data_IF_844889509773
#
_entry.id   IF_844889509773
#
_cell.length_a   1.000
_cell.length_b   1.000
_cell.length_c   1.000
_cell.angle_alpha   90.00
_cell.angle_beta   90.00
_cell.angle_gamma   90.00
#
_symmetry.space_group_name_H-M   'P 1'
#
loop_
_entity.id
_entity.type
_entity.pdbx_description
1 polymer ?
#
# COMPACT_ATOMS: atom_id res chain seq x y z
N UNK A 1 -12.92 -18.74 -40.96
CA UNK A 1 -13.53 -17.61 -40.24
C UNK A 1 -12.31 -16.55 -40.65
N UNK A 2 -12.64 -15.45 -40.56
CA UNK A 2 -11.31 -14.36 -40.45
C UNK A 2 -11.34 -13.56 -39.05
N UNK A 3 -10.05 -13.92 -39.06
CA UNK A 3 -9.34 -13.60 -37.40
C UNK A 3 -8.74 -11.97 -37.89
N UNK A 4 -9.37 -10.89 -37.24
CA UNK A 4 -8.80 -9.36 -37.46
C UNK A 4 -7.69 -9.01 -37.55
N UNK A 5 -7.40 -8.31 -39.02
CA UNK A 5 -5.78 -7.76 -39.42
C UNK A 5 -4.63 -7.35 -38.05
N UNK A 6 -5.74 -6.55 -36.87
CA UNK A 6 -5.30 -6.17 -36.18
C UNK A 6 -4.02 -7.08 -35.09
N UNK A 7 -4.61 -8.06 -35.08
CA UNK A 7 -4.43 -9.52 -34.13
C UNK A 7 -3.08 -10.15 -34.50
N UNK A 8 -3.03 -10.50 -36.03
CA UNK A 8 -1.72 -10.93 -37.00
C UNK A 8 -0.68 -9.98 -36.81
N UNK A 9 -1.02 -8.34 -37.09
CA UNK A 9 0.05 -7.26 -36.99
C UNK A 9 1.07 -7.55 -35.47
N UNK A 10 0.48 -7.72 -34.48
CA UNK A 10 0.84 -8.15 -33.26
C UNK A 10 1.47 -8.76 -33.12
N UNK A 11 1.74 -10.14 -33.62
CA UNK A 11 2.32 -11.59 -33.69
C UNK A 11 4.03 -11.05 -34.46
N UNK A 12 4.28 -10.18 -35.44
CA UNK A 12 5.29 -10.26 -36.65
C UNK A 12 6.70 -9.19 -35.82
N UNK A 13 6.15 -8.11 -34.97
CA UNK A 13 6.84 -7.40 -34.40
C UNK A 13 7.97 -7.66 -32.73
N UNK A 14 8.91 -8.03 -33.06
CA UNK A 14 9.96 -8.77 -31.80
C UNK A 14 9.57 -9.61 -31.35
N UNK A 15 10.69 -10.32 -30.50
CA UNK A 15 9.99 -11.75 -29.70
C UNK A 15 9.31 -11.03 -28.19
N UNK A 16 8.55 -11.09 -28.32
CA UNK A 16 7.26 -9.70 -27.40
C UNK A 16 7.47 -9.91 -26.29
N UNK A 17 7.78 -8.46 -25.37
CA UNK A 17 8.04 -8.68 -24.19
C UNK A 17 7.50 -9.40 -22.86
N UNK A 18 5.98 -9.83 -23.50
CA UNK A 18 5.74 -11.38 -22.97
C UNK A 18 6.04 -12.35 -22.34
N UNK A 19 7.34 -13.04 -23.80
CA UNK A 19 7.65 -13.93 -23.77
C UNK A 19 9.02 -13.74 -22.41
N UNK A 20 9.96 -12.43 -22.81
CA UNK A 20 11.37 -12.27 -22.13
C UNK A 20 10.78 -11.88 -21.05
N UNK A 21 10.08 -11.62 -20.45
CA UNK A 21 9.93 -10.80 -19.00
C UNK A 21 9.58 -12.11 -18.30
N UNK A 22 8.52 -12.77 -18.34
CA UNK A 22 8.73 -14.16 -17.68
C UNK A 22 9.65 -15.18 -17.68
N UNK A 23 10.70 -15.28 -18.68
CA UNK A 23 12.01 -15.79 -18.90
C UNK A 23 12.74 -15.40 -17.89
N UNK A 24 13.14 -13.99 -18.21
CA UNK A 24 14.37 -13.29 -17.29
C UNK A 24 13.96 -13.53 -15.78
N UNK A 25 12.67 -13.39 -15.46
CA UNK A 25 12.24 -13.76 -14.13
C UNK A 25 12.34 -14.94 -13.29
N UNK A 26 12.25 -15.95 -14.33
CA UNK A 26 12.47 -17.20 -14.05
C UNK A 26 13.85 -17.68 -13.99
N UNK A 27 14.89 -17.24 -14.67
CA UNK A 27 16.05 -17.05 -14.50
C UNK A 27 16.55 -16.86 -13.09
N UNK A 28 16.04 -15.35 -13.09
CA UNK A 28 16.55 -14.23 -11.71
C UNK A 28 16.23 -15.57 -10.50
N UNK A 29 15.23 -15.90 -10.64
CA UNK A 29 14.75 -16.46 -9.49
C UNK A 29 15.19 -18.01 -9.06
N UNK A 30 15.60 -18.88 -10.52
CA UNK A 30 16.27 -19.77 -10.20
C UNK A 30 18.17 -19.67 -9.28
N UNK A 31 18.78 -18.45 -10.12
CA UNK A 31 19.81 -18.12 -9.66
C UNK A 31 19.90 -17.47 -8.31
N UNK A 32 19.25 -16.66 -8.16
CA UNK A 32 19.21 -16.37 -6.41
C UNK A 32 18.93 -17.78 -5.52
N UNK A 33 18.08 -18.51 -5.92
CA UNK A 33 17.83 -19.62 -5.20
C UNK A 33 19.12 -20.67 -5.02
N UNK A 34 19.35 -20.89 -5.36
CA UNK A 34 20.78 -21.77 -5.67
C UNK A 34 21.62 -20.89 -5.07
N UNK A 35 21.94 -19.83 -5.47
CA UNK A 35 23.01 -19.32 -4.17
C UNK A 35 22.49 -18.78 -3.18
N UNK A 36 21.48 -18.95 -2.58
CA UNK A 36 20.82 -18.94 -1.17
C UNK A 36 21.44 -20.48 -0.61
N UNK A 37 21.43 -21.39 -1.26
CA UNK A 37 21.29 -22.58 -0.98
C UNK A 37 23.30 -22.85 -0.56
N UNK A 38 24.15 -21.96 -1.26
CA UNK A 38 25.63 -22.20 -0.73
C UNK A 38 25.99 -21.69 0.59
N UNK A 39 25.26 -20.80 1.39
CA UNK A 39 25.61 -20.99 2.74
C UNK A 39 25.58 -22.03 3.49
N UNK A 40 26.58 -22.15 4.26
CA UNK A 40 26.37 -23.01 5.73
C UNK A 40 25.48 -23.23 6.57
N UNK A 41 24.87 -22.24 6.90
CA UNK A 41 24.28 -22.03 8.09
C UNK A 41 22.81 -22.29 7.31
N UNK A 42 22.14 -23.18 8.39
CA UNK A 42 20.29 -23.87 7.66
C UNK A 42 19.42 -22.47 8.11
N UNK A 43 19.66 -21.31 8.93
CA UNK A 43 18.60 -20.20 9.12
C UNK A 43 19.09 -19.24 8.51
N UNK A 44 20.08 -19.15 7.69
CA UNK A 44 20.38 -18.03 6.73
C UNK A 44 19.61 -18.53 5.37
N UNK A 45 20.20 -19.78 5.37
CA UNK A 45 19.26 -20.55 3.60
C UNK A 45 18.00 -20.56 3.71
N UNK A 46 17.14 -20.85 4.84
CA UNK A 46 15.93 -20.48 5.16
C UNK A 46 15.12 -18.93 4.93
N UNK A 47 15.90 -18.21 5.56
CA UNK A 47 15.73 -16.55 5.46
C UNK A 47 15.58 -16.50 4.08
N UNK A 48 17.19 -16.52 3.22
CA UNK A 48 16.72 -15.92 2.48
C UNK A 48 15.96 -16.53 1.57
N UNK A 49 15.72 -18.32 1.25
CA UNK A 49 14.72 -18.42 0.40
C UNK A 49 13.31 -18.30 0.40
N UNK A 50 13.01 -17.97 1.91
CA UNK A 50 11.45 -17.29 2.40
C UNK A 50 11.35 -15.75 1.58
N UNK A 51 12.18 -15.22 1.98
CA UNK A 51 12.37 -13.67 1.55
C UNK A 51 12.24 -13.25 -0.41
N UNK A 52 12.98 -14.44 -0.87
CA UNK A 52 12.79 -14.41 -2.30
C UNK A 52 11.77 -14.81 -3.03
N UNK A 53 11.21 -16.16 -2.45
CA UNK A 53 9.77 -16.29 -2.54
C UNK A 53 8.57 -15.13 -2.32
N UNK A 54 8.55 -14.76 -1.25
CA UNK A 54 7.74 -13.55 -1.08
C UNK A 54 7.65 -12.21 -2.18
N UNK A 55 9.08 -12.18 -2.07
CA UNK A 55 9.52 -10.79 -3.10
C UNK A 55 8.52 -11.03 -4.70
N UNK A 56 9.24 -12.13 -5.10
CA UNK A 56 8.71 -12.34 -6.38
C UNK A 56 7.08 -13.08 -6.28
N UNK A 57 6.59 -13.46 -5.33
CA UNK A 57 5.00 -13.79 -4.96
C UNK A 57 4.54 -12.49 -5.08
N UNK A 58 5.16 -11.41 -4.44
CA UNK A 58 4.01 -10.03 -4.65
C UNK A 58 3.94 -9.58 -5.53
N UNK A 59 5.27 -9.21 -6.20
CA UNK A 59 5.44 -8.63 -7.56
C UNK A 59 4.69 -9.92 -8.77
N UNK A 60 4.03 -11.03 -8.51
CA UNK A 60 3.13 -12.08 -8.99
C UNK A 60 1.79 -11.25 -10.06
N UNK A 61 1.44 -10.05 -9.90
CA UNK A 61 0.07 -9.42 -10.22
C UNK A 61 0.64 -8.07 -10.94
N UNK A 62 1.86 -7.99 -11.24
CA UNK A 62 2.14 -6.72 -11.78
C UNK A 62 1.79 -6.98 -13.10
N UNK A 63 0.89 -6.35 -13.63
CA UNK A 63 -0.08 -5.86 -15.27
C UNK A 63 1.06 -5.25 -15.92
N UNK A 64 1.79 -4.05 -15.27
CA UNK A 64 2.53 -3.33 -16.09
C UNK A 64 3.53 -3.90 -16.48
N UNK A 65 4.00 -4.21 -18.20
CA UNK A 65 5.34 -4.65 -18.49
C UNK A 65 6.52 -3.76 -17.86
N UNK A 66 6.61 -1.90 -17.73
CA UNK A 66 7.27 -1.44 -17.41
C UNK A 66 7.55 -1.46 -16.13
N UNK A 67 6.64 -2.10 -15.31
CA UNK A 67 6.91 -2.15 -14.23
C UNK A 67 7.70 -3.58 -13.68
N UNK A 68 6.87 -4.33 -14.59
CA UNK A 68 7.42 -5.81 -14.19
C UNK A 68 8.88 -5.60 -14.30
N UNK A 69 9.38 -5.07 -15.87
CA UNK A 69 10.58 -4.51 -16.52
C UNK A 69 11.69 -3.82 -15.33
N UNK A 70 10.50 -2.65 -14.60
CA UNK A 70 11.58 -2.36 -13.63
C UNK A 70 11.58 -2.97 -12.11
N UNK A 71 11.07 -3.52 -11.78
CA UNK A 71 10.79 -4.82 -10.40
C UNK A 71 11.91 -5.54 -10.41
N UNK A 72 12.46 -6.40 -11.73
CA UNK A 72 13.26 -7.36 -12.55
C UNK A 72 14.65 -6.48 -12.35
N UNK A 73 14.48 -5.11 -12.98
CA UNK A 73 15.86 -4.61 -12.97
C UNK A 73 16.23 -3.81 -11.64
N UNK A 74 15.18 -3.87 -10.66
CA UNK A 74 15.50 -3.33 -8.91
C UNK A 74 16.08 -4.40 -8.46
N UNK A 75 15.86 -5.93 -9.01
CA UNK A 75 16.24 -6.93 -8.59
C UNK A 75 17.53 -6.98 -8.85
N UNK A 76 17.90 -7.08 -9.96
CA UNK A 76 19.19 -6.38 -11.29
C UNK A 76 19.96 -5.54 -10.62
N UNK A 77 19.51 -4.30 -9.71
CA UNK A 77 20.50 -3.10 -9.65
C UNK A 77 20.69 -3.18 -7.66
N UNK A 78 19.85 -3.91 -7.05
CA UNK A 78 20.61 -4.32 -5.92
C UNK A 78 21.54 -5.45 -6.16
N UNK A 79 22.14 -5.34 -7.45
CA UNK A 79 22.83 -6.87 -8.34
C UNK A 79 24.10 -5.96 -9.90
N UNK A 80 24.13 -4.44 -9.43
CA UNK A 80 25.39 -4.20 -10.10
C UNK A 80 26.43 -3.15 -8.94
N UNK A 81 27.93 -2.91 -8.50
CA UNK A 81 28.93 -2.23 -8.05
C UNK A 81 30.23 -2.18 -8.09
N UNK A 82 30.75 -4.15 -8.15
CA UNK A 82 32.09 -3.76 -8.77
C UNK A 82 32.48 -4.80 -9.88
N UNK A 83 32.08 -4.71 -10.79
CA UNK A 83 32.49 -5.22 -12.36
C UNK A 83 32.81 -4.31 -13.51
N UNK A 84 33.23 -3.26 -13.15
CA UNK A 84 34.09 -2.67 -13.77
C UNK A 84 35.16 -1.54 -13.83
N UNK A 85 36.48 -2.91 -14.41
CA UNK A 85 37.71 -2.65 -14.08
C UNK A 85 38.71 -4.03 -15.17
N UNK A 86 37.89 -4.54 -16.21
CA UNK A 86 38.05 -5.54 -17.14
C UNK A 86 38.02 -5.27 -18.57
N UNK A 87 36.70 -5.37 -19.09
CA UNK A 87 36.65 -6.19 -20.31
C UNK A 87 34.99 -4.63 -21.24
N UNK A 88 35.50 -4.49 -22.37
CA UNK A 88 34.43 -4.11 -23.46
C UNK A 88 35.27 -4.01 -25.10
N UNK A 89 34.47 -4.74 -25.34
CA UNK A 89 32.72 -4.53 -26.30
C UNK A 89 32.15 -5.19 -26.70
N UNK A 90 30.98 -5.24 -26.73
CA UNK A 90 29.69 -5.93 -27.49
C UNK A 90 28.47 -6.41 -26.80
N UNK A 91 27.19 -6.45 -27.14
CA UNK A 91 26.48 -6.74 -26.27
C UNK A 91 25.90 -6.30 -24.70
N UNK A 92 25.33 -5.95 -25.15
CA UNK A 92 25.09 -5.40 -23.51
C UNK A 92 24.47 -5.69 -22.03
N UNK A 93 25.31 -6.85 -21.52
CA UNK A 93 25.35 -7.93 -20.64
C UNK A 93 25.50 -7.90 -19.08
N UNK A 94 26.10 -6.07 -18.83
CA UNK A 94 26.68 -5.38 -17.76
C UNK A 94 25.56 -5.95 -16.36
N UNK A 95 25.11 -6.67 -16.59
CA UNK A 95 23.74 -6.34 -15.58
C UNK A 95 23.07 -7.37 -14.25
N UNK A 96 24.36 -8.25 -14.01
CA UNK A 96 23.93 -9.50 -13.18
C UNK A 96 24.85 -9.66 -12.22
N UNK A 97 25.11 -8.69 -11.69
CA UNK A 97 26.77 -9.03 -10.86
C UNK A 97 26.98 -7.82 -9.44
N UNK A 98 25.98 -8.30 -8.66
CA UNK A 98 26.02 -7.54 -6.79
C UNK A 98 24.86 -8.22 -5.72
N UNK A 99 23.91 -8.66 -6.06
CA UNK A 99 23.57 -9.62 -5.03
C UNK A 99 23.87 -10.94 -5.13
N UNK A 100 24.72 -11.30 -6.30
CA UNK A 100 25.35 -12.55 -6.25
C UNK A 100 26.67 -11.95 -5.62
N UNK A 101 27.05 -11.16 -5.67
CA UNK A 101 28.56 -10.58 -5.05
C UNK A 101 28.29 -9.99 -3.88
N UNK A 102 27.16 -9.81 -2.87
CA UNK A 102 26.97 -9.65 -1.25
C UNK A 102 27.48 -11.26 -1.01
N UNK A 103 26.12 -11.98 -1.34
CA UNK A 103 25.85 -13.40 -1.22
C UNK A 103 27.66 -14.37 -1.30
N UNK A 104 27.84 -13.83 -2.35
CA UNK A 104 29.56 -14.50 -2.86
C UNK A 104 30.68 -13.37 -1.39
N UNK A 105 30.40 -12.41 -1.50
CA UNK A 105 31.51 -11.88 -0.91
C UNK A 105 31.02 -12.16 0.92
N UNK A 106 30.46 -12.65 1.26
CA UNK A 106 29.44 -13.39 2.29
C UNK A 106 30.23 -14.37 2.97
N UNK A 107 30.26 -15.03 1.34
CA UNK A 107 30.67 -16.70 1.54
C UNK A 107 32.51 -16.36 0.99
N UNK A 108 33.19 -15.93 0.55
CA UNK A 108 34.28 -15.38 -0.16
C UNK A 108 35.08 -14.40 1.51
N UNK A 109 34.36 -14.46 2.87
CA UNK A 109 34.70 -13.78 3.74
C UNK A 109 34.58 -12.68 4.45
N UNK A 110 33.71 -12.02 3.63
CA UNK A 110 33.29 -10.52 4.08
C UNK A 110 31.93 -10.08 5.37
N UNK A 111 32.96 -10.40 6.58
CA UNK A 111 31.71 -10.40 8.16
C UNK A 111 30.92 -9.08 8.32
N UNK A 112 31.29 -8.11 7.41
CA UNK A 112 29.98 -6.97 8.09
C UNK A 112 29.02 -7.16 7.06
N UNK A 113 28.99 -8.03 6.21
CA UNK A 113 27.77 -8.37 5.23
C UNK A 113 26.88 -10.05 5.84
N UNK A 114 27.72 -10.49 6.21
CA UNK A 114 27.30 -11.80 6.67
C UNK A 114 26.71 -11.51 8.50
N UNK A 115 27.08 -10.62 8.78
CA UNK A 115 26.46 -10.12 10.33
C UNK A 115 25.29 -9.67 10.25
N UNK A 116 24.95 -8.75 8.77
CA UNK A 116 23.91 -8.30 8.79
C UNK A 116 22.79 -9.01 8.22
N UNK A 117 22.93 -10.35 7.90
CA UNK A 117 22.59 -11.23 6.99
C UNK A 117 22.06 -12.10 8.64
N UNK A 118 22.81 -12.51 9.46
CA UNK A 118 22.69 -12.94 10.58
C UNK A 118 21.99 -12.23 11.52
N UNK A 119 22.17 -10.80 11.14
CA UNK A 119 21.02 -9.83 12.39
C UNK A 119 19.63 -9.81 11.38
N UNK A 120 18.91 -10.02 10.11
CA UNK A 120 17.91 -10.17 9.14
C UNK A 120 17.59 -11.32 9.90
N UNK A 121 18.17 -12.57 9.83
CA UNK A 121 17.79 -13.73 10.20
C UNK A 121 17.12 -14.21 11.62
N UNK A 122 17.81 -12.93 12.76
CA UNK A 122 17.35 -13.81 13.53
C UNK A 122 16.39 -12.20 14.82
N UNK A 123 15.98 -11.44 13.54
CA UNK A 123 15.42 -10.58 13.83
C UNK A 123 15.39 -9.73 14.83
N UNK A 124 16.96 -9.05 14.55
CA UNK A 124 17.24 -8.29 15.15
C UNK A 124 16.64 -6.69 14.17
N UNK A 125 17.64 -6.66 13.41
CA UNK A 125 16.96 -5.25 12.45
C UNK A 125 15.95 -5.96 11.36
N UNK A 126 15.30 -4.79 10.78
CA UNK A 126 13.99 -5.12 9.75
C UNK A 126 12.90 -4.99 10.09
N UNK A 127 11.71 -5.75 9.13
CA UNK A 127 10.78 -6.20 9.64
C UNK A 127 10.54 -6.94 10.41
N UNK A 128 11.06 -8.16 10.66
CA UNK A 128 10.77 -9.59 11.80
C UNK A 128 11.23 -8.99 13.15
N UNK A 129 12.15 -7.67 13.19
CA UNK A 129 12.32 -6.64 14.48
C UNK A 129 11.07 -6.10 14.73
N UNK A 130 10.59 -5.34 13.90
CA UNK A 130 9.19 -4.79 14.55
C UNK A 130 7.58 -5.96 14.68
N UNK A 131 8.01 -6.77 14.39
CA UNK A 131 7.16 -7.97 14.16
C UNK A 131 7.40 -8.65 15.53
N UNK A 132 8.56 -8.77 16.12
CA UNK A 132 9.20 -9.58 17.15
C UNK A 132 8.87 -8.33 17.87
N UNK A 133 9.31 -7.45 18.11
CA UNK A 133 9.28 -6.18 19.30
C UNK A 133 7.09 -6.15 19.14
N UNK A 134 6.49 -6.29 18.16
CA UNK A 134 4.96 -6.23 18.67
C UNK A 134 4.48 -7.34 18.95
N UNK A 135 5.11 -8.40 19.22
CA UNK A 135 4.91 -9.88 19.65
C UNK A 135 4.72 -9.70 21.32
N UNK A 136 6.52 -9.68 21.30
CA UNK A 136 6.77 -9.97 22.89
C UNK A 136 6.17 -8.36 23.24
N UNK A 137 5.39 -7.30 23.23
CA UNK A 137 4.56 -6.34 23.94
C UNK A 137 2.87 -7.11 24.15
N UNK A 138 2.20 -8.36 23.67
CA UNK A 138 1.51 -8.64 23.94
C UNK A 138 1.64 -9.60 25.29
N UNK A 139 0.72 -9.02 26.31
CA UNK A 139 0.90 -9.33 27.91
C UNK A 139 0.32 -11.03 28.15
N UNK A 140 -0.34 -11.20 27.23
CA UNK A 140 -1.01 -12.23 27.66
C UNK A 140 -0.51 -13.35 26.36
N UNK A 141 0.00 -14.94 27.25
CA UNK A 141 0.74 -15.52 26.38
C UNK A 141 0.01 -16.58 25.22
N UNK A 142 -1.55 -16.22 25.40
CA UNK A 142 -2.03 -17.08 24.65
C UNK A 142 -2.25 -16.59 23.04
N UNK A 143 -2.46 -15.11 23.28
CA UNK A 143 -2.72 -14.27 22.33
C UNK A 143 -1.03 -13.99 21.72
N UNK A 144 -0.22 -13.79 22.18
CA UNK A 144 1.12 -14.05 21.96
C UNK A 144 1.43 -14.81 21.12
N UNK A 145 1.30 -16.24 21.28
CA UNK A 145 1.36 -17.85 20.83
C UNK A 145 0.56 -17.37 19.29
N UNK A 146 -0.89 -17.36 19.33
CA UNK A 146 -2.06 -16.53 18.18
C UNK A 146 -1.04 -16.06 17.21
N UNK A 147 -0.67 -14.95 18.13
CA UNK A 147 0.14 -14.06 16.70
C UNK A 147 1.49 -13.98 15.67
N UNK A 148 2.28 -15.44 16.81
CA UNK A 148 3.15 -16.62 15.64
C UNK A 148 2.88 -17.31 15.12
N UNK A 149 1.48 -17.77 15.05
CA UNK A 149 0.72 -18.85 14.14
C UNK A 149 0.84 -18.11 12.73
N UNK A 150 0.22 -17.30 12.36
CA UNK A 150 0.27 -15.76 11.01
C UNK A 150 1.00 -14.56 11.78
N UNK A 151 2.37 -14.10 10.96
CA UNK A 151 3.02 -13.05 11.63
C UNK A 151 2.10 -11.49 10.32
N UNK A 152 0.94 -12.13 9.47
CA UNK A 152 0.92 -10.88 8.09
C UNK A 152 -0.10 -9.94 9.19
N UNK A 153 -0.13 -8.73 8.41
CA UNK A 153 -1.16 -7.78 8.83
C UNK A 153 -2.21 -8.22 8.51
N UNK A 154 -3.60 -7.26 9.36
CA UNK A 154 -4.93 -8.09 9.23
C UNK A 154 -5.51 -7.50 7.73
N UNK A 155 -4.85 -7.03 7.16
CA UNK A 155 -5.51 -6.44 5.51
C UNK A 155 -4.89 -7.65 4.92
N UNK A 156 -3.94 -8.25 5.14
CA UNK A 156 -3.15 -9.43 4.49
C UNK A 156 -4.18 -10.70 4.40
N UNK A 157 -4.47 -11.16 5.83
CA UNK A 157 -5.06 -11.81 6.04
C UNK A 157 -6.62 -11.49 5.68
N UNK A 158 -7.13 -11.04 5.17
CA UNK A 158 -8.50 -10.58 4.96
C UNK A 158 -8.19 -10.93 3.01
N UNK A 159 -7.59 -10.59 2.74
CA UNK A 159 -7.13 -10.52 1.49
C UNK A 159 -6.65 -12.35 1.12
N UNK A 160 -6.88 -12.90 1.96
CA UNK A 160 -5.61 -14.17 1.10
C UNK A 160 -6.69 -15.08 2.68
N UNK A 161 -7.55 -15.50 3.03
CA UNK A 161 -7.97 -16.79 3.85
C UNK A 161 -7.10 -18.01 3.65
N UNK A 162 -6.79 -18.44 4.89
CA UNK A 162 -6.20 -19.85 4.55
C UNK A 162 -4.62 -19.97 4.49
N UNK A 163 -3.93 -18.82 4.11
CA UNK A 163 -3.02 -18.99 3.95
C UNK A 163 -2.02 -18.54 5.22
N UNK A 164 -1.82 -19.15 6.27
CA UNK A 164 -0.67 -18.34 7.34
C UNK A 164 0.90 -18.28 6.97
N UNK A 165 1.53 -17.36 8.15
CA UNK A 165 2.80 -17.45 7.80
C UNK A 165 3.34 -17.32 8.63
N UNK A 166 4.01 -18.63 9.53
CA UNK A 166 4.18 -18.60 10.96
C UNK A 166 5.61 -17.88 11.15
N UNK A 167 6.24 -17.41 12.28
CA UNK A 167 7.23 -16.97 12.76
C UNK A 167 8.01 -18.10 13.20
N UNK A 168 9.50 -18.12 12.10
CA UNK A 168 10.14 -19.43 12.78
C UNK A 168 10.49 -18.96 14.15
N UNK A 169 10.45 -20.70 14.49
CA UNK A 169 10.24 -20.60 15.93
C UNK A 169 11.53 -20.25 17.01
N UNK A 170 12.69 -20.73 16.46
CA UNK A 170 14.36 -20.03 16.63
C UNK A 170 13.92 -18.70 17.08
N UNK A 171 13.22 -17.40 16.95
CA UNK A 171 13.11 -16.16 16.88
C UNK A 171 11.84 -15.68 18.17
N UNK A 172 11.58 -16.96 18.37
CA UNK A 172 10.49 -16.62 19.67
C UNK A 172 11.34 -16.67 21.10
N UNK A 173 12.32 -17.90 20.96
CA UNK A 173 13.19 -17.79 22.15
C UNK A 173 14.13 -16.54 23.27
N UNK A 174 13.62 -15.74 22.56
CA UNK A 174 14.31 -14.42 23.01
C UNK A 174 13.22 -13.82 24.16
N UNK A 175 13.69 -13.29 24.99
CA UNK A 175 13.37 -13.12 26.70
C UNK A 175 12.48 -12.49 26.81
N UNK A 176 11.36 -12.60 27.59
CA UNK A 176 10.38 -11.56 28.18
C UNK A 176 11.21 -9.90 28.49
N UNK A 177 11.15 -9.65 28.12
CA UNK A 177 11.59 -7.67 28.03
C UNK A 177 10.24 -7.68 29.29
N UNK A 178 10.84 -6.86 30.42
CA UNK A 178 9.57 -6.00 31.21
C UNK A 178 8.50 -5.22 30.70
N UNK A 179 8.20 -4.97 30.82
CA UNK A 179 7.03 -4.28 30.23
C UNK A 179 6.76 -2.67 30.47
N UNK A 180 6.74 -2.10 29.76
CA UNK A 180 6.84 -0.16 30.10
C UNK A 180 5.56 -0.04 30.15
N UNK A 181 4.80 -0.97 30.87
CA UNK A 181 3.52 0.14 30.59
C UNK A 181 3.20 1.02 32.43
N UNK A 182 4.10 1.43 32.90
CA UNK A 182 4.60 2.56 33.91
C UNK A 182 4.15 4.32 33.45
N UNK A 183 4.85 4.29 31.62
CA UNK A 183 4.57 5.93 31.02
C UNK A 183 3.40 6.20 31.03
N UNK A 184 2.84 5.37 30.30
CA UNK A 184 1.38 5.92 30.34
C UNK A 184 0.80 6.58 31.25
N UNK A 185 0.75 6.98 32.55
CA UNK A 185 0.17 7.23 34.22
C UNK A 185 0.52 8.78 33.87
N UNK A 186 1.52 9.40 33.35
CA UNK A 186 2.01 10.87 33.87
C UNK A 186 1.38 11.80 32.87
N UNK A 187 0.60 11.41 31.49
CA UNK A 187 0.21 12.15 30.32
C UNK A 187 -0.82 12.99 31.35
N UNK A 188 -1.48 13.00 32.21
CA UNK A 188 -2.59 13.66 32.26
C UNK A 188 -3.09 14.77 33.64
N UNK A 189 -1.87 16.04 33.74
CA UNK A 189 -2.60 17.10 34.14
C UNK A 189 -2.28 18.19 32.96
N UNK A 190 -3.56 18.66 32.68
CA UNK A 190 -4.03 19.63 31.91
C UNK A 190 -3.68 21.17 32.31
N UNK A 191 -2.60 21.57 31.24
CA UNK A 191 -2.47 22.95 31.72
C UNK A 191 -4.22 23.83 31.82
N UNK A 192 -3.89 24.89 32.53
CA UNK A 192 -5.29 25.41 33.03
C UNK A 192 -5.85 26.13 31.76
N UNK A 193 -5.16 26.96 30.37
CA UNK A 193 -5.71 27.13 29.29
C UNK A 193 -5.92 26.69 28.32
N UNK A 194 -6.17 24.41 28.61
CA UNK A 194 -6.24 23.90 27.88
C UNK A 194 -7.82 23.57 27.98
N UNK A 195 -8.22 24.86 27.28
CA UNK A 195 -9.72 24.57 27.33
C UNK A 195 -10.18 23.63 26.10
N UNK A 196 -11.20 22.66 26.39
CA UNK A 196 -12.02 22.03 25.02
C UNK A 196 -13.06 23.44 24.35
N UNK A 197 -13.07 23.67 22.99
CA UNK A 197 -13.54 24.67 22.06
C UNK A 197 -14.63 23.88 21.19
N UNK A 198 -15.74 23.80 20.91
CA UNK A 198 -16.16 23.44 19.56
C UNK A 198 -15.71 24.11 18.42
N UNK A 199 -15.33 23.77 17.55
CA UNK A 199 -15.23 24.38 16.68
C UNK A 199 -15.75 24.00 15.18
N UNK A 200 -16.51 24.74 14.83
CA UNK A 200 -17.17 24.43 13.32
C UNK A 200 -16.25 24.50 12.11
N UNK A 201 -16.03 23.58 10.86
CA UNK A 201 -15.46 23.61 9.38
C UNK A 201 -15.93 24.26 8.85
N UNK A 202 -15.34 24.81 7.70
CA UNK A 202 -15.76 25.57 6.81
C UNK A 202 -16.99 24.29 6.19
N UNK A 203 -17.33 23.53 6.45
CA UNK A 203 -18.51 22.55 5.55
C UNK A 203 -19.95 22.39 6.93
N UNK A 204 -19.63 23.08 7.89
CA UNK A 204 -20.81 23.87 8.62
C UNK A 204 -20.49 22.33 9.91
N UNK A 205 -19.42 21.29 9.99
CA UNK A 205 -19.36 19.98 10.59
C UNK A 205 -19.16 21.10 12.40
N UNK A 206 -19.57 20.70 13.32
CA UNK A 206 -18.70 20.85 14.70
C UNK A 206 -18.24 19.78 14.94
N UNK A 207 -17.30 20.03 15.86
CA UNK A 207 -15.96 18.72 16.22
C UNK A 207 -15.45 19.72 17.61
N UNK A 208 -15.05 18.95 18.77
CA UNK A 208 -14.45 19.78 19.52
C UNK A 208 -12.43 19.48 19.40
N UNK A 209 -12.01 21.18 19.90
CA UNK A 209 -10.38 20.79 19.61
C UNK A 209 -10.11 21.32 21.03
N UNK A 210 -9.29 20.93 22.17
CA UNK A 210 -8.85 21.71 22.98
C UNK A 210 -7.69 22.41 22.38
N UNK A 211 -7.39 24.00 23.04
CA UNK A 211 -6.76 24.98 22.80
C UNK A 211 -4.91 24.27 23.12
N UNK A 212 -4.07 24.61 22.35
CA UNK A 212 -2.78 24.44 22.46
C UNK A 212 -2.44 23.01 22.50
N UNK A 213 -3.08 21.84 22.02
CA UNK A 213 -2.65 20.65 21.59
C UNK A 213 -2.99 20.72 20.02
N UNK A 214 -1.72 19.58 19.71
CA UNK A 214 -1.92 19.32 18.20
C UNK A 214 -2.73 18.44 18.12
N UNK A 215 -3.85 18.67 17.26
CA UNK A 215 -4.61 17.81 16.54
C UNK A 215 -4.02 16.38 15.88
N UNK A 216 -4.89 15.21 16.58
CA UNK A 216 -4.76 13.77 16.42
C UNK A 216 -4.68 13.99 14.91
N UNK A 217 -3.43 13.13 14.28
CA UNK A 217 -3.40 12.55 12.88
C UNK A 217 -4.74 12.15 12.23
N UNK A 218 -5.57 10.89 13.11
CA UNK A 218 -6.74 10.67 12.92
C UNK A 218 -7.69 12.00 12.27
N UNK A 219 -8.16 12.75 13.61
CA UNK A 219 -8.63 14.24 13.41
C UNK A 219 -8.73 14.69 12.18
N UNK A 220 -7.76 14.75 11.79
CA UNK A 220 -7.20 15.85 10.32
C UNK A 220 -7.04 14.95 9.51
N UNK A 221 -7.26 13.44 9.36
CA UNK A 221 -7.43 12.73 8.47
C UNK A 221 -9.21 12.76 8.11
N UNK A 222 -9.91 12.40 9.02
CA UNK A 222 -11.33 12.22 8.87
C UNK A 222 -11.50 13.74 8.04
N UNK A 223 -11.21 14.98 9.04
CA UNK A 223 -11.33 16.65 7.92
C UNK A 223 -11.03 16.39 6.77
N UNK A 224 -10.21 15.87 6.05
CA UNK A 224 -9.54 15.82 4.78
C UNK A 224 -10.77 15.31 3.95
N UNK A 225 -10.77 13.96 4.28
CA UNK A 225 -11.65 12.98 3.95
C UNK A 225 -12.67 13.27 3.66
N UNK A 226 -13.34 14.19 4.71
CA UNK A 226 -14.82 14.83 4.46
C UNK A 226 -14.80 15.54 3.86
N UNK A 227 -13.95 16.65 2.99
CA UNK A 227 -13.65 18.09 2.54
C UNK A 227 -13.43 17.26 0.82
N UNK A 228 -12.54 16.18 0.95
CA UNK A 228 -12.53 15.36 -0.11
C UNK A 228 -13.93 15.02 -0.93
N UNK A 229 -14.46 14.30 0.11
CA UNK A 229 -15.84 13.99 -0.59
C UNK A 229 -16.92 15.34 -1.15
N UNK A 230 -17.27 16.04 -0.27
CA UNK A 230 -18.11 17.39 -0.88
C UNK A 230 -17.00 17.07 -2.01
N UNK A 231 -15.80 17.74 -1.94
CA UNK A 231 -15.24 18.44 -3.07
C UNK A 231 -15.78 17.81 -4.94
N UNK A 232 -15.68 16.10 -4.48
CA UNK A 232 -16.11 15.17 -5.36
C UNK A 232 -17.50 15.28 -5.77
N UNK A 233 -18.46 15.79 -4.76
CA UNK A 233 -19.57 16.43 -5.14
C UNK A 233 -19.92 17.13 -6.17
N UNK A 234 -19.20 18.23 -5.34
CA UNK A 234 -19.25 19.61 -6.24
C UNK A 234 -19.01 19.44 -7.78
N UNK A 235 -17.66 18.48 -7.98
CA UNK A 235 -16.77 18.63 -9.04
C UNK A 235 -17.89 17.46 -10.05
N UNK A 236 -18.86 16.78 -9.48
CA UNK A 236 -19.73 15.50 -10.30
C UNK A 236 -21.20 17.01 -10.90
N UNK A 237 -21.75 17.84 -10.12
CA UNK A 237 -22.34 18.43 -10.30
C UNK A 237 -21.96 19.28 -11.43
N UNK A 238 -20.65 20.15 -11.10
CA UNK A 238 -20.48 21.03 -12.56
C UNK A 238 -20.47 19.93 -13.91
N UNK A 239 -19.52 19.31 -13.47
CA UNK A 239 -19.98 17.67 -14.37
C UNK A 239 -21.09 17.44 -15.56
N UNK A 240 -22.10 17.58 -14.79
CA UNK A 240 -23.76 17.32 -15.27
C UNK A 240 -24.09 18.86 -15.51
N UNK A 241 -23.72 19.85 -15.55
CA UNK A 241 -24.12 21.03 -15.53
C UNK A 241 -23.27 21.54 -17.16
N UNK A 242 -22.30 21.14 -17.04
CA UNK A 242 -21.12 21.14 -18.21
C UNK A 242 -21.95 20.16 -19.46
N UNK A 243 -22.35 19.11 -18.75
CA UNK A 243 -22.64 18.17 -20.04
C UNK A 243 -24.97 18.56 -20.23
N UNK A 244 -25.40 19.27 -19.56
CA UNK A 244 -26.65 19.60 -19.97
C UNK A 244 -26.17 21.26 -20.91
N UNK A 245 -25.20 21.77 -20.42
CA UNK A 245 -24.61 23.54 -21.53
C UNK A 245 -24.09 22.91 -22.73
N UNK A 246 -23.93 21.24 -22.82
CA UNK A 246 -23.41 20.73 -24.35
C UNK A 246 -24.00 20.22 -24.85
N UNK A 247 -25.50 19.51 -23.80
CA UNK A 247 -26.48 19.18 -24.78
C UNK A 247 -27.52 20.08 -25.34
N UNK A 248 -27.90 21.27 -24.49
CA UNK A 248 -28.27 22.32 -25.46
C UNK A 248 -27.82 22.94 -26.54
N UNK A 249 -26.83 23.53 -26.33
CA UNK A 249 -26.06 24.08 -27.61
C UNK A 249 -25.98 23.30 -28.92
N UNK A 250 -25.79 21.49 -28.70
CA UNK A 250 -26.25 20.71 -29.85
C UNK A 250 -27.95 20.72 -30.17
N UNK A 251 -28.82 20.59 -29.06
CA UNK A 251 -30.29 20.90 -29.28
C UNK A 251 -30.39 22.49 -30.38
N UNK A 252 -29.83 22.89 -29.82
CA UNK A 252 -30.32 24.50 -30.60
C UNK A 252 -29.28 23.96 -31.91
N UNK A 253 -28.44 23.85 -32.62
CA UNK A 253 -27.68 23.31 -33.32
C UNK A 253 -28.60 22.60 -34.89
N UNK A 254 -28.74 21.26 -34.07
CA UNK A 254 -29.53 20.68 -35.01
C UNK A 254 -30.92 21.22 -35.17
N UNK A 255 -32.14 22.22 -34.36
CA UNK A 255 -33.09 22.98 -34.62
C UNK A 255 -32.48 23.37 -35.67
N UNK A 256 -31.63 24.43 -35.58
CA UNK A 256 -31.04 25.37 -37.32
C UNK A 256 -30.80 24.72 -38.60
N UNK A 257 -30.56 23.03 -38.21
CA UNK A 257 -30.75 22.44 -39.31
C UNK A 257 -31.87 21.78 -39.79
N UNK A 258 -33.03 21.75 -38.76
CA UNK A 258 -34.26 21.40 -39.18
C UNK A 258 -34.52 20.05 -38.64
N UNK A 259 -33.37 19.45 -38.08
CA UNK A 259 -33.69 18.11 -37.49
C UNK A 259 -34.25 17.79 -36.32
N UNK A 260 -34.75 16.60 -36.21
CA UNK A 260 -35.66 16.23 -35.12
C UNK A 260 -35.07 15.69 -33.51
N UNK A 261 -35.13 16.58 -32.66
CA UNK A 261 -34.55 16.55 -31.36
C UNK A 261 -34.55 15.85 -30.07
N UNK A 262 -35.30 15.03 -30.30
CA UNK A 262 -36.36 14.10 -29.19
C UNK A 262 -35.45 13.52 -28.34
N UNK A 263 -34.19 12.64 -28.73
CA UNK A 263 -33.17 11.56 -28.28
C UNK A 263 -32.34 12.78 -27.16
N UNK A 264 -31.85 14.33 -27.64
CA UNK A 264 -31.38 14.94 -26.80
C UNK A 264 -31.92 15.69 -25.49
N UNK A 265 -33.65 15.60 -26.19
CA UNK A 265 -34.57 16.12 -25.11
C UNK A 265 -34.39 15.05 -23.95
N UNK A 266 -34.75 14.03 -24.01
CA UNK A 266 -35.09 13.03 -23.24
C UNK A 266 -33.53 12.56 -22.47
N UNK A 267 -32.57 12.73 -22.51
CA UNK A 267 -31.17 12.41 -22.29
C UNK A 267 -31.07 13.63 -21.34
N UNK A 268 -30.92 15.11 -21.36
CA UNK A 268 -31.32 16.37 -21.15
C UNK A 268 -32.20 15.89 -19.57
N UNK A 269 -33.68 16.00 -20.14
CA UNK A 269 -34.11 15.87 -18.79
C UNK A 269 -33.75 14.30 -17.65
N UNK A 270 -33.38 13.23 -18.65
CA UNK A 270 -32.47 12.48 -17.57
C UNK A 270 -31.12 13.07 -16.69
N UNK A 271 -30.27 13.94 -17.38
CA UNK A 271 -29.55 14.22 -16.68
C UNK A 271 -29.97 15.34 -15.70
N UNK A 272 -30.90 16.20 -15.84
CA UNK A 272 -31.52 17.32 -15.16
C UNK A 272 -32.54 16.45 -13.69
N UNK A 273 -32.84 15.42 -14.23
CA UNK A 273 -33.47 14.43 -13.21
C UNK A 273 -32.10 13.99 -11.86
N UNK A 274 -31.23 13.46 -12.56
CA UNK A 274 -29.84 13.16 -11.29
C UNK A 274 -29.10 14.39 -11.01
N UNK A 275 -29.14 15.49 -11.53
CA UNK A 275 -28.75 16.87 -10.92
C UNK A 275 -30.00 17.47 -10.31
N UNK A 276 -30.76 17.35 -10.00
CA UNK A 276 -31.81 17.52 -8.93
C UNK A 276 -31.65 16.66 -7.36
N UNK A 277 -31.39 15.14 -7.82
CA UNK A 277 -30.91 14.37 -7.09
C UNK A 277 -29.66 15.09 -6.50
N UNK A 278 -29.30 14.65 -7.10
CA UNK A 278 -27.72 15.47 -6.40
C UNK A 278 -27.67 16.83 -5.54
N UNK A 279 -28.30 17.46 -5.96
CA UNK A 279 -28.49 18.87 -4.97
C UNK A 279 -29.40 18.33 -3.90
N UNK A 280 -30.00 18.08 -3.72
CA UNK A 280 -30.66 17.22 -2.39
C UNK A 280 -30.03 16.41 -1.70
N UNK A 281 -29.02 15.53 -2.03
CA UNK A 281 -28.05 15.09 -1.60
C UNK A 281 -27.37 15.80 -0.91
N UNK A 282 -26.79 16.72 -2.01
CA UNK A 282 -25.62 17.73 -1.21
C UNK A 282 -26.44 18.70 -0.19
N UNK A 283 -28.07 19.03 -0.24
CA UNK A 283 -28.52 19.83 0.88
C UNK A 283 -29.08 19.31 2.04
N UNK A 284 -29.22 17.34 2.05
CA UNK A 284 -29.40 16.92 3.17
C UNK A 284 -28.69 17.09 4.16
N UNK A 285 -28.55 17.72 5.61
CA UNK A 285 -27.79 17.79 6.82
C UNK A 285 -27.24 15.75 6.63
N UNK A 286 -25.96 15.68 6.75
CA UNK A 286 -25.12 14.49 7.16
C UNK A 286 -25.71 13.86 8.13
N UNK A 287 -26.71 13.08 8.28
CA UNK A 287 -27.26 12.60 9.91
C UNK A 287 -26.92 11.72 10.52
N UNK A 288 -24.90 11.19 10.07
CA UNK A 288 -24.47 10.51 10.64
C UNK A 288 -23.22 10.43 11.13
N UNK A 289 -22.36 11.63 12.30
CA UNK A 289 -21.62 11.34 12.85
C UNK A 289 -21.66 12.06 14.22
N UNK A 290 -22.40 12.27 14.74
CA UNK A 290 -22.92 12.86 16.27
C UNK A 290 -22.79 11.92 17.20
N UNK A 291 -22.76 10.79 17.01
CA UNK A 291 -22.83 9.41 18.49
C UNK A 291 -20.98 9.28 18.38
N UNK A 292 -20.32 9.44 17.80
CA UNK A 292 -18.61 8.94 17.66
C UNK A 292 -17.77 9.72 18.39
N UNK A 293 -18.36 11.01 18.97
CA UNK A 293 -17.43 11.57 19.94
C UNK A 293 -18.00 11.34 22.01
N UNK A 294 -19.03 10.84 22.23
CA UNK A 294 -19.32 10.08 23.62
C UNK A 294 -18.24 9.27 24.25
N UNK A 295 -18.08 8.55 23.23
CA UNK A 295 -17.27 7.16 24.38
C UNK A 295 -16.09 7.36 25.06
N UNK A 296 -15.35 8.61 24.99
CA UNK A 296 -13.44 8.74 25.45
C UNK A 296 -13.41 9.66 26.72
N UNK A 297 -14.81 9.79 27.08
CA UNK A 297 -14.46 10.85 28.43
C UNK A 297 -15.11 10.34 29.52
N UNK A 298 -15.93 9.71 29.76
CA UNK A 298 -17.03 9.91 30.71
C UNK A 298 -16.42 8.63 31.97
N UNK A 299 -15.37 8.52 32.84
CA UNK A 299 -14.50 8.17 33.87
C UNK A 299 -13.77 8.93 34.47
N UNK A 300 -14.13 9.10 35.91
CA UNK A 300 -13.33 9.97 36.82
C UNK A 300 -14.00 11.33 36.36
N UNK A 301 -15.26 11.45 36.86
CA UNK A 301 -15.26 12.60 37.99
C UNK A 301 -16.58 11.98 39.09
N UNK A 302 -15.85 12.03 40.61
CA UNK A 302 -16.89 11.21 41.62
C UNK A 302 -15.62 11.73 42.55
N UNK A 303 -16.46 12.74 43.18
CA UNK A 303 -15.40 13.21 43.94
C UNK A 303 -14.92 12.99 45.49
#
# INVERSE_FOLDING_TARGET
MNVPPVWQAYCKLRPSLAFEIPFKTRVLYRSLLRESAQFNESKVCTFLRTTIRERFRFHKHETSARRALITIQEGQRVCVKRLLKRFRPIVDIGFFNKALKVMRAALEGNDPYYRRIEAMANAEIGPLAFVKKKICRIANPAKRHLATLDIRPQSAKSQRPGVAIPLPEYIMQVEQSPSKEANAAELSKRKPYMRAIQVQCATGRKFMRVRGWIQPQKTSMMIKASVMTNQRRVDRIKLYEEYIRLLNGEADFLKELGVDNRDIRDTTQTIRAVLADAYKQFNQPQKGTSTMMKEGNSKHVGD
#
